data_IF_870810879059
#
_entry.id   IF_870810879059
#
_cell.length_a   1.000
_cell.length_b   1.000
_cell.length_c   1.000
_cell.angle_alpha   90.00
_cell.angle_beta   90.00
_cell.angle_gamma   90.00
#
_symmetry.space_group_name_H-M   'P 1'
#
loop_
_entity.id
_entity.type
_entity.pdbx_description
1 polymer ?
#
# COMPACT_ATOMS: atom_id res chain seq x y z
N UNK A 1 -16.96 -0.37 -6.25
CA UNK A 1 -17.23 -0.62 -5.02
C UNK A 1 -17.11 -2.23 -4.64
N UNK A 2 -17.78 -2.73 -5.19
CA UNK A 2 -17.96 -4.43 -4.63
C UNK A 2 -16.68 -5.03 -4.87
N UNK A 3 -15.53 -4.88 -5.53
CA UNK A 3 -14.19 -5.75 -5.58
C UNK A 3 -13.48 -4.53 -4.35
N UNK A 4 -13.64 -3.62 -4.08
CA UNK A 4 -12.93 -3.68 -1.94
C UNK A 4 -13.75 -3.80 -1.06
N UNK A 5 -15.15 -4.19 -1.27
CA UNK A 5 -15.71 -4.71 -0.34
C UNK A 5 -15.39 -6.86 -0.16
N UNK A 6 -15.32 -7.27 -1.47
CA UNK A 6 -14.50 -8.70 -1.51
C UNK A 6 -13.45 -8.81 -0.84
N UNK A 7 -12.34 -7.97 -1.20
CA UNK A 7 -11.03 -7.07 -0.59
C UNK A 7 -11.03 -7.36 0.81
N UNK A 8 -12.15 -6.43 1.57
CA UNK A 8 -12.02 -6.64 3.13
C UNK A 8 -12.76 -7.50 3.80
N UNK A 9 -13.42 -8.37 2.93
CA UNK A 9 -14.40 -9.75 3.24
C UNK A 9 -12.93 -10.97 3.43
N UNK A 10 -12.38 -10.42 2.33
CA UNK A 10 -11.13 -11.44 2.18
C UNK A 10 -10.34 -11.52 2.76
N UNK A 11 -10.18 -10.65 3.57
CA UNK A 11 -8.72 -10.37 4.44
C UNK A 11 -9.21 -10.66 6.05
N UNK A 12 -10.80 -9.83 6.05
CA UNK A 12 -11.34 -11.28 7.44
C UNK A 12 -11.66 -12.23 7.57
N UNK A 13 -11.88 -12.63 6.35
CA UNK A 13 -11.69 -14.56 6.46
C UNK A 13 -10.22 -14.98 6.95
N UNK A 14 -9.71 -14.29 6.05
CA UNK A 14 -8.09 -14.86 5.88
C UNK A 14 -7.42 -15.36 7.21
N UNK A 15 -7.64 -13.55 8.28
CA UNK A 15 -7.31 -13.36 9.18
C UNK A 15 -7.82 -14.28 10.80
N UNK A 16 -9.17 -14.38 10.37
CA UNK A 16 -9.46 -15.12 11.21
C UNK A 16 -8.72 -16.53 11.36
N UNK A 17 -9.08 -17.38 9.62
CA UNK A 17 -8.07 -18.55 9.76
C UNK A 17 -6.61 -18.50 10.53
N UNK A 18 -6.27 -17.35 9.81
CA UNK A 18 -4.64 -17.28 10.68
C UNK A 18 -4.76 -17.37 11.98
N UNK A 19 -5.43 -16.57 12.69
CA UNK A 19 -5.39 -16.08 14.13
C UNK A 19 -6.01 -17.61 14.57
N UNK A 20 -7.00 -18.60 14.40
CA UNK A 20 -7.18 -19.85 14.58
C UNK A 20 -5.63 -20.71 14.71
N UNK A 21 -5.19 -20.96 13.59
CA UNK A 21 -3.96 -21.18 13.58
C UNK A 21 -2.71 -20.87 14.36
N UNK A 22 -2.97 -19.63 15.14
CA UNK A 22 -2.03 -19.06 15.45
C UNK A 22 -1.62 -19.81 17.14
N UNK A 23 -2.52 -20.54 17.90
CA UNK A 23 -2.31 -21.12 18.88
C UNK A 23 -1.44 -22.51 18.69
N UNK A 24 -1.59 -22.79 17.99
CA UNK A 24 -1.14 -24.20 17.82
C UNK A 24 0.29 -24.26 17.43
N UNK A 25 1.09 -23.26 17.20
CA UNK A 25 2.31 -22.72 16.40
C UNK A 25 3.31 -22.73 17.23
N UNK A 26 4.41 -23.39 17.09
CA UNK A 26 5.69 -23.10 18.49
C UNK A 26 6.51 -21.55 18.02
N UNK A 27 7.17 -20.69 19.00
CA UNK A 27 7.98 -19.64 18.91
C UNK A 27 8.76 -19.19 17.77
N UNK A 28 9.55 -20.67 17.51
CA UNK A 28 10.23 -20.57 16.54
C UNK A 28 9.95 -20.96 15.38
N UNK A 29 8.73 -21.43 15.25
CA UNK A 29 8.55 -21.53 13.71
C UNK A 29 8.01 -20.42 13.59
N UNK A 30 7.17 -19.64 14.41
CA UNK A 30 6.25 -18.69 13.97
C UNK A 30 7.27 -17.25 13.53
N UNK A 31 8.36 -17.19 14.30
CA UNK A 31 9.56 -16.16 13.36
C UNK A 31 10.06 -16.65 12.35
N UNK A 32 10.33 -18.12 12.42
CA UNK A 32 10.56 -18.59 10.43
C UNK A 32 9.54 -18.23 9.72
N UNK A 33 8.28 -18.46 10.44
CA UNK A 33 7.44 -18.37 8.93
C UNK A 33 7.40 -16.53 8.86
N UNK A 34 7.49 -15.75 9.35
CA UNK A 34 7.81 -14.32 9.80
C UNK A 34 9.02 -13.77 9.03
N UNK A 35 10.05 -14.08 9.20
CA UNK A 35 11.11 -14.43 7.69
C UNK A 35 10.64 -14.68 6.65
N UNK A 36 10.66 -15.46 6.36
CA UNK A 36 9.80 -15.86 4.98
C UNK A 36 8.74 -15.23 4.58
N UNK A 37 7.88 -14.79 4.97
CA UNK A 37 6.78 -14.10 4.78
C UNK A 37 7.69 -12.56 4.01
N UNK A 38 8.49 -12.35 4.74
CA UNK A 38 9.19 -10.53 4.62
C UNK A 38 9.91 -11.16 3.34
N UNK A 39 10.47 -12.20 2.91
CA UNK A 39 10.79 -12.96 1.55
C UNK A 39 9.97 -12.34 0.91
N UNK A 40 8.85 -12.88 0.73
CA UNK A 40 7.72 -13.17 0.02
C UNK A 40 7.47 -11.39 -0.35
N UNK A 41 7.34 -10.62 0.86
CA UNK A 41 7.09 -9.36 0.47
C UNK A 41 7.89 -8.35 -0.01
N UNK A 42 9.46 -8.93 -0.10
CA UNK A 42 10.39 -8.36 -0.79
C UNK A 42 10.50 -9.42 -2.02
N UNK A 43 10.19 -10.00 -2.33
CA UNK A 43 10.02 -10.94 -4.06
C UNK A 43 9.15 -9.79 -4.51
N UNK A 44 7.87 -9.44 -3.66
CA UNK A 44 6.37 -8.44 -4.62
C UNK A 44 7.81 -7.37 -4.88
N UNK A 45 7.63 -6.79 -3.85
CA UNK A 45 8.00 -5.47 -3.88
C UNK A 45 9.54 -5.01 -5.29
N UNK A 46 10.49 -6.32 -5.16
CA UNK A 46 11.58 -5.93 -6.15
C UNK A 46 10.50 -6.62 -7.59
N UNK A 47 9.72 -7.19 -7.85
CA UNK A 47 9.08 -7.67 -9.16
C UNK A 47 8.22 -6.20 -9.71
N UNK A 48 7.96 -5.45 -8.75
CA UNK A 48 6.77 -4.80 -9.06
C UNK A 48 7.64 -3.27 -9.47
N UNK A 49 9.01 -3.09 -8.96
CA UNK A 49 9.73 -2.15 -8.53
C UNK A 49 10.61 -2.10 -10.29
N UNK A 50 10.50 -2.96 -10.63
CA UNK A 50 11.35 -3.49 -11.85
C UNK A 50 9.92 -3.10 -12.94
N UNK A 51 9.19 -2.75 -13.09
CA UNK A 51 8.28 -2.38 -13.78
C UNK A 51 8.01 -0.42 -14.27
N UNK A 52 8.99 -0.26 -13.46
CA UNK A 52 9.26 1.43 -13.57
C UNK A 52 9.43 1.95 -15.20
N UNK A 53 9.11 2.73 -15.50
CA UNK A 53 9.87 2.93 -16.97
C UNK A 53 10.55 4.61 -16.83
N UNK A 54 10.24 5.49 -15.75
CA UNK A 54 10.99 6.45 -15.17
C UNK A 54 11.28 6.79 -14.38
N UNK A 55 12.71 6.13 -13.91
CA UNK A 55 13.89 5.84 -12.69
C UNK A 55 13.45 7.74 -12.25
N UNK A 56 13.49 8.70 -13.16
CA UNK A 56 13.83 9.91 -12.73
C UNK A 56 12.92 10.59 -12.10
N UNK A 57 11.53 10.47 -12.37
CA UNK A 57 10.00 10.28 -11.94
C UNK A 57 9.51 9.80 -10.61
N UNK A 58 10.47 8.30 -10.39
CA UNK A 58 10.42 7.77 -9.29
C UNK A 58 11.20 8.54 -7.95
N UNK A 59 12.78 8.60 -8.27
CA UNK A 59 13.41 9.15 -7.46
C UNK A 59 13.17 10.96 -7.00
N UNK A 60 12.45 11.81 -7.79
CA UNK A 60 11.82 12.86 -7.19
C UNK A 60 10.57 12.95 -6.75
N UNK A 61 9.87 11.75 -7.09
CA UNK A 61 8.78 11.27 -5.95
C UNK A 61 9.03 11.10 -5.01
N UNK A 62 9.85 10.17 -4.55
CA UNK A 62 10.37 9.54 -3.20
C UNK A 62 10.69 10.87 -2.37
N UNK A 63 11.56 11.18 -3.15
CA UNK A 63 11.90 12.90 -2.51
C UNK A 63 11.08 13.94 -1.95
N UNK A 64 10.17 14.60 -2.68
CA UNK A 64 9.30 15.13 -1.93
C UNK A 64 8.03 14.67 -1.44
N UNK A 65 7.69 13.43 -1.87
CA UNK A 65 7.00 12.61 -1.33
C UNK A 65 7.00 12.22 0.54
N UNK A 66 8.38 12.19 0.32
CA UNK A 66 9.32 11.94 1.88
C UNK A 66 9.18 13.31 2.25
N UNK A 67 9.64 14.30 2.02
CA UNK A 67 8.93 15.19 2.63
C UNK A 67 8.24 15.75 2.98
N UNK A 68 6.99 15.70 2.32
CA UNK A 68 5.66 16.14 2.69
C UNK A 68 4.87 15.29 3.62
N UNK A 69 5.64 13.51 3.93
CA UNK A 69 4.78 12.51 4.44
C UNK A 69 5.97 13.33 6.04
N UNK A 70 7.17 13.69 6.28
CA UNK A 70 7.86 13.25 7.44
C UNK A 70 7.03 14.97 8.07
N UNK A 71 6.43 16.01 7.70
CA UNK A 71 5.81 17.32 7.45
C UNK A 71 4.67 17.12 8.78
N UNK A 72 3.98 15.99 7.58
CA UNK A 72 2.84 15.25 8.43
C UNK A 72 2.86 14.04 9.32
N UNK A 73 3.83 13.55 9.32
CA UNK A 73 4.30 12.59 10.12
C UNK A 73 3.69 11.46 10.19
N UNK A 74 3.09 11.01 8.84
CA UNK A 74 2.09 9.71 9.07
C UNK A 74 2.10 8.52 9.68
N UNK A 75 3.31 8.15 9.70
CA UNK A 75 3.90 7.36 10.60
C UNK A 75 3.27 7.07 12.18
N UNK A 76 3.75 8.37 13.14
CA UNK A 76 3.34 8.51 13.79
C UNK A 76 1.84 8.46 14.30
N UNK A 77 0.67 8.87 13.28
CA UNK A 77 -0.83 8.97 13.18
C UNK A 77 -1.18 7.63 13.25
N UNK A 78 -0.64 7.00 12.42
CA UNK A 78 -1.00 5.74 12.23
C UNK A 78 -0.57 4.49 13.19
N UNK A 79 0.25 4.83 14.01
CA UNK A 79 0.86 4.06 14.93
C UNK A 79 0.33 4.60 15.95
N UNK A 80 -0.08 5.78 16.20
CA UNK A 80 -1.06 6.14 16.71
C UNK A 80 -2.36 5.64 17.54
N UNK A 81 -3.05 5.62 16.10
CA UNK A 81 -4.47 4.52 15.80
C UNK A 81 -4.34 3.48 16.30
N UNK A 82 -3.12 2.45 15.73
CA UNK A 82 -2.71 0.80 16.45
C UNK A 82 -3.22 0.63 17.72
N UNK A 83 -1.96 2.22 18.81
CA UNK A 83 -1.80 1.70 19.68
C UNK A 83 -3.30 2.63 21.07
N UNK A 84 -4.38 3.36 20.33
CA UNK A 84 -5.33 3.60 20.54
C UNK A 84 -6.30 2.51 20.44
N UNK A 85 -6.56 1.72 19.43
CA UNK A 85 -6.90 0.29 18.94
C UNK A 85 -6.53 -0.70 20.38
N UNK A 86 -5.54 -0.74 20.14
CA UNK A 86 -4.54 -1.96 21.22
C UNK A 86 -5.02 -1.58 22.60
N UNK A 87 -4.67 -0.43 23.12
CA UNK A 87 -5.22 0.13 24.43
C UNK A 87 -7.04 -0.21 24.58
N UNK A 88 -8.21 -0.35 23.92
CA UNK A 88 -8.84 -0.93 24.53
C UNK A 88 -9.35 -2.62 24.31
N UNK A 89 -8.35 -3.59 23.93
CA UNK A 89 -8.50 -4.69 23.89
C UNK A 89 -8.03 -5.33 25.05
N UNK A 90 -7.41 -4.78 26.11
CA UNK A 90 -6.54 -4.64 27.13
C UNK A 90 -5.18 -5.67 27.34
N UNK A 91 -4.59 -5.50 26.10
CA UNK A 91 -3.86 -6.68 25.68
C UNK A 91 -2.71 -5.60 25.87
N UNK A 92 -1.69 -6.63 26.60
CA UNK A 92 -0.20 -5.74 26.87
C UNK A 92 0.90 -6.77 25.79
N UNK A 93 1.11 -5.56 24.89
CA UNK A 93 2.42 -6.37 24.12
C UNK A 93 2.80 -5.82 23.11
N UNK A 94 2.44 -4.77 22.02
CA UNK A 94 2.35 -3.92 21.25
C UNK A 94 2.41 -4.77 19.98
N UNK A 95 1.57 -5.96 20.05
CA UNK A 95 1.55 -6.59 18.59
C UNK A 95 0.31 -6.53 18.14
N UNK A 96 -0.66 -5.59 18.65
CA UNK A 96 -1.93 -5.67 17.48
C UNK A 96 -1.38 -4.48 17.03
N UNK A 97 -0.77 -2.54 17.41
CA UNK A 97 -0.30 -1.83 16.93
C UNK A 97 0.63 -2.27 15.33
N UNK A 98 1.79 -3.47 15.71
CA UNK A 98 2.35 -3.65 14.70
C UNK A 98 1.73 -4.47 13.65
N UNK A 99 0.77 -5.75 14.13
CA UNK A 99 0.17 -6.17 13.13
C UNK A 99 -0.96 -5.29 11.84
N UNK A 100 -1.64 -4.38 12.83
CA UNK A 100 -2.04 -3.02 12.02
C UNK A 100 -2.10 -2.28 11.57
N UNK A 101 -0.12 -1.48 11.73
CA UNK A 101 0.61 -0.66 10.86
C UNK A 101 0.97 -2.01 9.45
N UNK A 102 1.72 -2.50 10.04
CA UNK A 102 2.68 -3.29 8.87
C UNK A 102 1.14 -3.96 7.65
N UNK A 103 0.41 -4.10 8.38
CA UNK A 103 -0.73 -5.37 7.34
C UNK A 103 -1.77 -4.11 6.35
N UNK A 104 -2.37 -2.57 7.28
CA UNK A 104 -2.11 -1.77 6.73
C UNK A 104 -1.51 -0.94 4.80
N UNK A 105 0.20 -1.15 5.94
CA UNK A 105 1.07 -0.58 4.44
C UNK A 105 1.34 -1.54 3.48
N UNK A 106 1.41 -3.03 4.01
CA UNK A 106 1.37 -4.17 2.84
C UNK A 106 0.10 -4.10 1.69
N UNK A 107 -1.08 -3.93 2.71
CA UNK A 107 -1.78 -4.02 1.57
C UNK A 107 -2.60 -2.55 0.85
N UNK A 108 -2.75 -1.54 1.17
CA UNK A 108 -2.80 0.14 0.83
C UNK A 108 -1.75 0.54 -0.35
N UNK A 109 -0.44 0.08 0.31
CA UNK A 109 0.63 0.87 -0.70
C UNK A 109 1.06 0.00 -2.17
N UNK A 110 0.27 -1.20 -1.85
CA UNK A 110 0.79 -2.01 -3.47
C UNK A 110 -0.14 -1.09 -4.35
N UNK A 111 0.51 -0.86 -5.32
CA UNK A 111 0.06 0.12 -6.72
C UNK A 111 -1.36 -0.90 -7.04
N UNK A 112 -1.74 -1.64 -7.12
CA UNK A 112 -2.98 -2.90 -7.61
C UNK A 112 -3.65 -2.30 -6.65
N UNK A 113 -3.73 -1.73 -5.48
CA UNK A 113 -4.48 -1.34 -4.10
C UNK A 113 -5.38 0.10 -5.07
N UNK A 114 -4.08 0.80 -5.21
CA UNK A 114 -4.64 2.52 -6.21
C UNK A 114 -5.13 2.37 -7.64
N UNK A 115 -4.57 1.09 -8.47
CA UNK A 115 -4.79 0.86 -9.56
C UNK A 115 -6.05 -0.14 -9.65
N UNK A 116 -6.24 -0.74 -9.16
CA UNK A 116 -7.68 -1.45 -9.22
C UNK A 116 -8.98 -0.79 -8.50
N UNK A 117 -8.43 0.19 -7.90
CA UNK A 117 -9.75 0.84 -6.95
C UNK A 117 -9.89 2.03 -8.03
N UNK A 118 -9.33 2.55 -9.05
CA UNK A 118 -9.68 3.20 -10.14
C UNK A 118 -10.27 2.58 -11.07
N UNK A 119 -9.31 1.65 -11.60
CA UNK A 119 -10.14 1.09 -13.01
C UNK A 119 -11.23 0.43 -12.51
N UNK A 120 -12.01 -0.19 -11.34
CA UNK A 120 -12.94 -0.32 -10.60
C UNK A 120 -14.34 0.69 -10.90
N UNK A 121 -13.64 2.05 -10.02
CA UNK A 121 -14.30 3.13 -10.34
C UNK A 121 -14.45 4.35 -11.53
N UNK A 122 -13.83 3.65 -12.47
CA UNK A 122 -13.67 4.74 -13.44
C UNK A 122 -14.44 3.89 -14.29
N UNK A 123 -14.14 2.73 -15.01
CA UNK A 123 -14.89 1.47 -16.22
C UNK A 123 -15.61 0.22 -15.80
N UNK A 124 -15.80 0.42 -14.31
CA UNK A 124 -16.37 -0.91 -13.75
C UNK A 124 -15.17 -2.15 -13.61
N UNK A 125 -14.08 -1.90 -13.89
CA UNK A 125 -13.05 -3.53 -13.68
C UNK A 125 -12.88 -3.58 -13.00
N UNK A 126 -13.15 -5.17 -12.65
CA UNK A 126 -12.53 -5.48 -11.10
C UNK A 126 -11.74 -6.52 -11.17
N UNK A 127 -11.08 -6.68 -12.45
CA UNK A 127 -10.19 -7.65 -12.08
C UNK A 127 -9.46 -7.59 -11.16
N UNK A 128 -8.51 -6.63 -11.33
CA UNK A 128 -7.17 -6.16 -10.49
C UNK A 128 -7.72 -6.52 -8.92
N UNK A 129 -8.82 -5.93 -8.66
CA UNK A 129 -8.93 -5.92 -7.38
C UNK A 129 -9.60 -7.18 -6.60
N UNK A 130 -10.20 -7.89 -7.92
CA UNK A 130 -9.99 -9.57 -7.36
C UNK A 130 -9.01 -10.37 -7.39
N UNK A 131 -8.11 -10.06 -8.00
CA UNK A 131 -7.09 -10.85 -7.80
C UNK A 131 -6.13 -10.22 -6.80
N UNK A 132 -6.08 -9.35 -6.51
CA UNK A 132 -5.66 -8.39 -4.95
C UNK A 132 -6.66 -9.30 -3.87
N UNK A 133 -7.51 -9.27 -4.05
CA UNK A 133 -8.35 -9.71 -3.17
C UNK A 133 -7.87 -11.13 -2.68
N UNK A 134 -7.65 -12.23 -3.62
CA UNK A 134 -6.69 -13.40 -3.48
C UNK A 134 -5.21 -13.10 -2.65
N UNK A 135 -4.59 -12.33 -3.23
CA UNK A 135 -3.21 -12.09 -2.44
C UNK A 135 -3.34 -11.45 -1.11
N UNK A 136 -4.04 -10.52 -0.80
CA UNK A 136 -4.53 -10.00 0.49
C UNK A 136 -4.99 -10.77 1.29
N UNK A 137 -6.12 -11.99 1.06
CA UNK A 137 -6.48 -13.12 1.48
C UNK A 137 -5.36 -13.73 2.19
N UNK A 138 -4.61 -14.18 1.43
CA UNK A 138 -3.75 -15.12 1.88
C UNK A 138 -2.83 -14.54 2.09
N UNK A 139 -2.34 -13.54 2.07
CA UNK A 139 -1.71 -13.08 3.20
C UNK A 139 -2.16 -12.74 4.48
N UNK A 140 -3.31 -12.18 4.62
CA UNK A 140 -4.03 -11.69 5.87
C UNK A 140 -3.75 -13.37 6.55
N UNK A 141 -4.03 -14.25 6.20
CA UNK A 141 -3.86 -16.04 7.01
C UNK A 141 -2.77 -15.93 7.50
N UNK A 142 -1.57 -15.72 6.60
CA UNK A 142 -0.34 -15.89 6.88
C UNK A 142 0.17 -14.80 8.43
N UNK A 143 0.21 -13.44 7.74
CA UNK A 143 0.21 -12.59 8.90
C UNK A 143 -0.18 -12.57 9.81
N UNK A 144 -1.96 -12.97 9.98
CA UNK A 144 -2.23 -12.78 11.32
C UNK A 144 -1.93 -14.17 12.19
N UNK A 145 -1.41 -15.11 11.31
CA UNK A 145 -0.97 -16.37 12.74
C UNK A 145 0.17 -16.10 13.05
N UNK A 146 1.19 -15.32 12.66
CA UNK A 146 2.17 -14.18 13.81
C UNK A 146 1.76 -13.21 14.44
N UNK A 147 1.08 -12.12 13.35
CA UNK A 147 0.91 -10.81 13.85
C UNK A 147 -0.52 -10.73 14.91
N UNK A 148 -1.21 -11.34 14.46
CA UNK A 148 -2.44 -11.37 15.28
C UNK A 148 -3.65 -10.75 14.77
N UNK A 149 -4.98 -10.43 15.60
CA UNK A 149 -5.68 -10.02 15.57
C UNK A 149 -5.60 -8.33 14.90
N UNK A 150 -4.41 -7.68 14.88
CA UNK A 150 -4.17 -6.64 14.42
C UNK A 150 -4.20 -6.53 12.66
N UNK A 151 -4.07 -7.61 12.17
CA UNK A 151 -4.26 -7.97 10.19
C UNK A 151 -5.97 -8.19 10.53
N UNK A 152 -6.65 -8.15 11.20
CA UNK A 152 -8.01 -8.68 10.95
C UNK A 152 -8.95 -6.67 10.75
N UNK A 153 -7.29 -6.13 11.72
CA UNK A 153 -8.20 -4.58 11.57
C UNK A 153 -7.76 -3.52 10.57
N UNK A 154 -6.64 -3.89 10.20
CA UNK A 154 -6.22 -3.45 8.69
C UNK A 154 -7.20 -3.56 7.84
N UNK A 155 -8.01 -4.36 7.63
CA UNK A 155 -9.27 -4.09 6.91
C UNK A 155 -9.93 -3.36 6.70
N UNK A 156 -9.99 -2.55 7.74
CA UNK A 156 -11.30 -1.29 7.58
C UNK A 156 -10.05 -0.23 7.52
N UNK A 157 -8.72 0.09 7.76
CA UNK A 157 -8.24 0.75 6.42
C UNK A 157 -7.74 0.27 5.30
N UNK A 158 -7.81 -0.83 4.64
CA UNK A 158 -8.35 -1.05 3.04
C UNK A 158 -9.41 -0.55 2.64
N UNK A 159 -10.87 -0.87 3.57
CA UNK A 159 -12.07 -0.61 3.00
C UNK A 159 -12.05 1.07 2.92
N UNK A 160 -11.31 2.10 3.96
CA UNK A 160 -11.20 2.91 3.65
C UNK A 160 -10.23 3.87 2.39
N UNK A 161 -9.09 3.40 2.61
CA UNK A 161 -8.44 3.77 1.61
C UNK A 161 -9.09 3.46 0.01
N UNK A 162 -9.01 2.03 -0.73
CA UNK A 162 -9.65 1.71 -1.41
C UNK A 162 -10.99 2.11 -1.89
N UNK A 163 -11.48 2.19 -0.92
CA UNK A 163 -13.21 2.80 -1.28
C UNK A 163 -12.96 4.43 -1.42
N UNK A 164 -12.03 5.00 -0.78
CA UNK A 164 -12.24 6.70 -0.92
C UNK A 164 -11.62 6.61 -2.22
N UNK A 165 -10.51 6.36 -3.00
CA UNK A 165 -9.73 6.01 -4.22
C UNK A 165 -10.53 5.50 -5.24
N UNK A 166 -11.55 4.26 -5.22
CA UNK A 166 -13.34 3.96 -6.07
C UNK A 166 -14.19 4.94 -6.00
N UNK A 167 -14.57 5.31 -4.92
CA UNK A 167 -15.39 6.98 -5.37
C UNK A 167 -15.49 8.21 -5.72
N UNK A 168 -13.84 8.28 -5.50
CA UNK A 168 -13.37 9.83 -5.86
C UNK A 168 -12.68 9.57 -7.34
N UNK A 169 -12.44 8.54 -8.10
CA UNK A 169 -11.69 7.33 -9.40
C UNK A 169 -12.37 8.60 -10.18
N UNK A 170 -13.76 8.93 -10.50
CA UNK A 170 -14.14 9.89 -11.91
C UNK A 170 -13.27 11.21 -11.44
N UNK A 171 -13.08 12.04 -10.61
CA UNK A 171 -12.28 12.76 -11.07
C UNK A 171 -10.67 12.82 -11.47
N UNK A 172 -10.29 11.76 -11.47
CA UNK A 172 -8.89 10.96 -11.56
C UNK A 172 -8.65 10.57 -13.32
N UNK A 173 -9.86 10.33 -13.73
CA UNK A 173 -9.24 9.63 -15.56
C UNK A 173 -9.14 9.97 -16.25
N UNK A 174 -9.20 11.80 -16.50
CA UNK A 174 -7.95 12.08 -16.94
C UNK A 174 -6.34 12.10 -17.27
N UNK A 175 -6.02 11.46 -15.82
CA UNK A 175 -4.59 11.69 -14.98
C UNK A 175 -3.79 10.50 -15.07
N UNK A 176 -4.88 9.45 -14.99
CA UNK A 176 -4.05 8.05 -14.81
C UNK A 176 -4.11 7.23 -16.35
N UNK A 177 -3.04 7.86 -16.72
CA UNK A 177 -2.77 6.68 -18.35
C UNK A 177 -1.64 5.73 -17.52
N UNK A 178 -1.62 5.05 -18.38
CA UNK A 178 -0.70 3.90 -18.32
C UNK A 178 0.94 3.73 -17.93
N UNK A 179 1.40 5.04 -18.48
CA UNK A 179 2.78 5.42 -17.74
C UNK A 179 2.74 5.77 -16.33
N UNK A 180 2.10 6.74 -15.83
CA UNK A 180 1.77 7.45 -14.37
C UNK A 180 1.29 6.02 -13.42
N UNK A 181 0.35 5.38 -13.66
CA UNK A 181 -0.03 3.67 -13.37
C UNK A 181 1.40 3.07 -12.64
N UNK A 182 1.94 3.23 -14.09
CA UNK A 182 3.20 2.24 -13.60
C UNK A 182 4.69 3.01 -12.97
N UNK A 183 4.71 4.35 -12.74
CA UNK A 183 5.73 5.05 -12.15
C UNK A 183 5.13 4.81 -10.54
N UNK A 184 3.63 5.03 -10.08
CA UNK A 184 3.18 4.91 -8.96
C UNK A 184 3.41 3.08 -8.69
N UNK A 185 2.91 2.33 -9.58
CA UNK A 185 3.39 0.97 -8.96
C UNK A 185 5.09 0.50 -8.66
N UNK A 186 5.77 1.35 -9.66
CA UNK A 186 7.39 1.21 -9.16
C UNK A 186 7.40 1.57 -7.74
N UNK A 187 7.19 3.17 -7.37
CA UNK A 187 7.37 3.80 -6.03
C UNK A 187 6.45 2.95 -5.04
N UNK A 188 5.54 2.43 -4.82
CA UNK A 188 5.02 1.69 -4.17
C UNK A 188 5.17 0.13 -3.97
N UNK A 189 5.68 -0.19 -5.15
CA UNK A 189 7.00 -1.31 -5.06
C UNK A 189 8.20 -1.03 -3.97
N UNK A 190 8.57 0.04 -4.18
CA UNK A 190 10.23 0.76 -3.43
C UNK A 190 9.80 0.51 -1.62
N UNK A 191 8.83 0.56 -1.63
CA UNK A 191 7.38 1.49 -0.13
C UNK A 191 8.06 -0.14 0.24
N UNK A 192 7.16 -1.02 -0.85
CA UNK A 192 6.85 -2.29 -0.10
C UNK A 192 8.04 -3.27 0.54
N UNK A 193 9.52 -2.69 -0.46
CA UNK A 193 10.56 -3.34 -0.45
C UNK A 193 11.28 -2.51 1.05
N UNK A 194 11.24 -1.26 1.35
CA UNK A 194 11.65 -1.15 2.76
C UNK A 194 10.51 -1.72 3.96
N UNK A 195 9.52 -2.02 3.37
CA UNK A 195 8.71 -2.70 4.79
C UNK A 195 8.87 -4.03 5.02
N UNK A 196 9.61 -4.80 3.85
CA UNK A 196 10.42 -6.17 4.40
C UNK A 196 11.45 -6.26 4.74
N UNK A 197 12.15 -5.36 4.57
CA UNK A 197 13.76 -4.85 5.49
C UNK A 197 13.30 -4.56 6.95
N UNK A 198 12.52 -3.45 7.08
CA UNK A 198 11.97 -3.69 9.02
C UNK A 198 10.95 -4.64 9.48
N UNK A 199 10.50 -5.86 8.42
CA UNK A 199 9.96 -6.99 8.84
C UNK A 199 10.97 -8.04 9.57
N UNK A 200 12.12 -7.81 8.67
CA UNK A 200 13.32 -8.89 8.93
C UNK A 200 14.41 -8.34 10.15
N UNK A 201 13.65 -6.90 10.67
CA UNK A 201 14.65 -6.06 11.47
C UNK A 201 16.07 -5.60 10.90
N UNK A 202 16.22 -5.71 9.75
CA UNK A 202 17.44 -4.96 9.32
C UNK A 202 17.18 -3.31 9.16
N UNK A 203 16.04 -2.76 8.76
CA UNK A 203 15.56 -1.42 8.80
C UNK A 203 15.06 -0.89 9.90
N UNK A 204 14.47 0.43 9.78
CA UNK A 204 13.46 0.67 11.10
C UNK A 204 13.01 2.55 9.92
N UNK A 205 12.86 1.97 8.50
CA UNK A 205 12.24 3.44 8.06
C UNK A 205 10.97 3.48 8.37
N UNK A 206 10.45 4.88 8.34
CA UNK A 206 9.13 5.13 8.55
C UNK A 206 8.53 4.90 7.60
N UNK A 207 7.88 3.86 6.88
CA UNK A 207 7.23 3.19 5.53
C UNK A 207 6.10 4.32 5.05
N UNK A 208 5.60 4.43 5.89
CA UNK A 208 4.20 5.72 6.22
C UNK A 208 4.31 6.80 5.81
N UNK A 209 5.65 7.49 6.22
CA UNK A 209 6.17 8.82 5.94
C UNK A 209 6.05 8.73 4.33
N UNK A 210 6.78 7.57 3.88
CA UNK A 210 6.88 7.67 2.29
C UNK A 210 5.78 7.41 1.56
N UNK A 211 4.43 7.15 2.04
CA UNK A 211 3.27 6.81 1.52
C UNK A 211 3.14 7.87 0.29
N UNK A 212 3.55 9.22 0.42
CA UNK A 212 2.72 10.57 -0.49
C UNK A 212 3.09 10.50 -1.80
N UNK A 213 4.68 9.55 -1.42
CA UNK A 213 5.54 9.53 -2.84
C UNK A 213 4.49 8.89 -3.96
N UNK A 214 3.76 7.97 -3.52
CA UNK A 214 3.30 7.21 -3.95
C UNK A 214 2.05 7.76 -5.28
N UNK A 215 1.69 8.85 -4.79
CA UNK A 215 0.93 9.78 -5.88
C UNK A 215 1.64 10.97 -6.63
N UNK A 216 2.78 11.12 -6.19
CA UNK A 216 3.57 12.02 -6.98
C UNK A 216 3.69 12.26 -8.58
N UNK A 217 3.67 11.07 -9.32
CA UNK A 217 3.39 10.91 -10.17
C UNK A 217 2.59 11.22 -11.16
N UNK A 218 1.14 11.76 -10.63
CA UNK A 218 -0.05 12.20 -10.71
C UNK A 218 0.06 13.59 -10.64
N UNK A 219 1.06 14.22 -9.69
CA UNK A 219 1.13 15.67 -9.95
C UNK A 219 1.88 15.66 -11.17
N UNK A 220 3.16 14.95 -11.21
CA UNK A 220 4.30 15.45 -12.19
C UNK A 220 3.60 15.58 -13.50
N UNK A 221 2.85 14.42 -13.73
CA UNK A 221 1.85 14.32 -14.99
C UNK A 221 1.12 15.87 -15.32
N UNK A 222 0.38 16.15 -14.20
CA UNK A 222 -0.33 17.03 -14.62
C UNK A 222 0.33 18.33 -14.90
N UNK A 223 1.73 18.58 -14.17
CA UNK A 223 2.54 19.92 -14.20
C UNK A 223 3.39 19.70 -15.78
N UNK A 224 3.59 18.41 -16.16
CA UNK A 224 4.24 18.29 -17.55
C UNK A 224 2.94 18.55 -18.78
N UNK A 225 1.96 18.14 -18.72
CA UNK A 225 1.00 18.49 -19.71
C UNK A 225 0.34 19.51 -20.18
N UNK A 226 0.68 20.32 -18.61
CA UNK A 226 0.35 21.82 -18.66
C UNK A 226 1.23 22.69 -18.86
N UNK A 227 2.56 22.44 -18.39
CA UNK A 227 3.75 23.24 -19.56
C UNK A 227 4.01 22.84 -20.61
N UNK A 228 3.87 21.71 -21.65
CA UNK A 228 3.94 21.38 -22.94
C UNK A 228 2.50 22.25 -23.76
N UNK A 229 1.59 22.31 -22.86
CA UNK A 229 0.76 23.04 -23.19
C UNK A 229 1.04 24.70 -23.60
N UNK A 230 1.39 24.86 -22.86
CA UNK A 230 2.04 26.45 -22.40
C UNK A 230 3.21 26.30 -23.66
N UNK A 231 3.99 25.23 -23.78
CA UNK A 231 4.39 25.34 -24.62
C UNK A 231 4.50 25.99 -26.23
N UNK A 232 3.47 25.07 -26.35
CA UNK A 232 2.49 25.04 -27.63
C UNK A 232 1.50 26.32 -27.99
N UNK A 233 1.60 27.47 -26.70
CA UNK A 233 1.13 28.27 -27.15
C UNK A 233 2.03 29.36 -27.44
N UNK A 234 3.00 29.11 -27.50
CA UNK A 234 4.72 30.36 -27.87
C UNK A 234 4.62 29.78 -29.26
N UNK A 235 4.67 30.43 -30.22
CA UNK A 235 4.03 30.42 -31.37
C UNK A 235 6.08 30.50 -31.85
N UNK A 236 7.09 30.88 -31.08
CA UNK A 236 8.68 31.49 -31.58
C UNK A 236 9.06 29.87 -30.90
N UNK A 237 8.63 28.57 -30.43
CA UNK A 237 9.44 27.63 -30.71
C UNK A 237 8.83 26.39 -31.65
N UNK A 238 8.33 26.32 -32.38
CA UNK A 238 8.08 25.46 -33.42
C UNK A 238 8.72 25.99 -34.74
N UNK A 239 10.27 26.31 -34.51
CA UNK A 239 10.89 26.12 -35.84
C UNK A 239 11.94 25.79 -35.30
#
# INVERSE_FOLDING_TARGET
>A
MIAVIVNFISIIIGSIIGIFLKNGIPKKVKESVFSGLALCVLYIGISGSLKTNNVLTLIISIVIGTILGELIDIDKHITSLGNLIESKFKTKGGKISEGFVTSSLLFCVGAMAIVGSLEAGLDGNYKTLFAKSVIDGVSAIIFSSSLGIGVMISSVSVLVYQGAITLGAVFLKSVLTSSVIADMTGIGSLLIIGLALNMLNITKIKIANLLPSVFMPIFAYIIYTNFHRFLSYIPFLTL
#
